data_IF_653601631386
#
_entry.id   IF_653601631386
#
_cell.length_a   1.000
_cell.length_b   1.000
_cell.length_c   1.000
_cell.angle_alpha   90.00
_cell.angle_beta   90.00
_cell.angle_gamma   90.00
#
_symmetry.space_group_name_H-M   'P 1'
#
loop_
_entity.id
_entity.type
_entity.pdbx_description
1 polymer ?
#
# COMPACT_ATOMS: atom_id res chain seq x y z
N UNK A 1 29.91 69.76 8.39
CA UNK A 1 29.61 68.63 7.30
C UNK A 1 30.24 67.74 8.26
N UNK A 2 29.61 66.35 9.16
CA UNK A 2 29.78 65.18 9.85
C UNK A 2 30.74 64.50 9.07
N UNK A 3 30.97 63.41 10.03
CA UNK A 3 31.34 62.04 9.90
C UNK A 3 32.87 62.02 10.22
N UNK A 4 33.40 60.67 10.78
CA UNK A 4 32.65 59.94 11.59
C UNK A 4 33.71 59.12 12.53
N UNK A 5 33.40 59.50 14.00
CA UNK A 5 34.08 58.43 14.47
C UNK A 5 34.04 57.12 14.77
N UNK A 6 34.71 56.26 13.87
CA UNK A 6 34.68 55.13 13.53
C UNK A 6 35.08 54.40 14.94
N UNK A 7 34.24 54.05 15.57
CA UNK A 7 34.09 53.02 17.01
C UNK A 7 33.80 51.56 16.19
N UNK A 8 35.27 51.19 16.25
CA UNK A 8 35.07 49.15 15.92
C UNK A 8 34.12 48.41 16.27
N UNK A 9 32.96 48.27 16.36
CA UNK A 9 31.38 47.36 17.07
C UNK A 9 32.74 46.00 16.90
N UNK A 10 33.24 45.34 18.10
CA UNK A 10 33.83 43.69 18.22
C UNK A 10 32.36 43.27 18.14
N UNK A 11 32.06 42.98 17.06
CA UNK A 11 30.92 41.45 16.60
C UNK A 11 31.84 40.55 17.71
N UNK A 12 30.80 40.04 19.04
CA UNK A 12 31.06 39.04 19.51
C UNK A 12 29.88 37.99 18.75
N UNK A 13 30.97 37.13 17.88
CA UNK A 13 30.45 35.75 17.19
C UNK A 13 29.82 34.84 18.31
N UNK A 14 28.80 35.40 19.14
CA UNK A 14 28.19 34.34 19.74
C UNK A 14 27.91 33.03 19.03
N UNK A 15 28.96 32.23 18.69
CA UNK A 15 28.88 30.92 18.26
C UNK A 15 27.76 30.25 18.99
N UNK A 16 26.72 29.55 18.17
CA UNK A 16 25.46 29.01 18.93
C UNK A 16 26.02 27.73 19.23
N UNK A 17 25.97 27.43 20.58
CA UNK A 17 26.63 26.28 21.27
C UNK A 17 25.66 25.00 20.78
N UNK A 18 26.62 24.54 19.77
CA UNK A 18 25.83 23.19 19.19
C UNK A 18 25.31 22.51 20.62
N UNK A 19 24.01 22.52 20.76
CA UNK A 19 23.71 21.66 21.42
C UNK A 19 23.98 20.02 21.06
N UNK A 20 24.83 19.40 21.11
CA UNK A 20 25.05 17.56 20.72
C UNK A 20 23.56 17.33 21.00
N UNK A 21 22.72 17.26 20.30
CA UNK A 21 21.76 16.64 20.30
C UNK A 21 22.03 15.04 20.38
N UNK A 22 22.36 14.28 21.22
CA UNK A 22 22.43 12.84 20.97
C UNK A 22 21.70 12.38 20.13
N UNK A 23 21.80 11.70 19.12
CA UNK A 23 21.13 10.86 18.17
C UNK A 23 20.13 10.07 19.13
N UNK A 24 18.73 10.85 18.77
CA UNK A 24 17.73 9.81 20.00
C UNK A 24 17.31 8.84 19.08
N UNK A 25 18.09 7.75 19.52
CA UNK A 25 17.56 6.22 18.69
C UNK A 25 16.28 5.71 19.55
N UNK A 26 15.53 5.15 19.30
CA UNK A 26 15.03 4.29 19.49
C UNK A 26 14.95 2.98 20.62
N UNK A 27 15.09 3.16 21.40
CA UNK A 27 15.35 1.96 22.29
C UNK A 27 14.16 0.71 22.28
N UNK A 28 13.18 0.79 21.37
CA UNK A 28 12.71 0.05 20.95
C UNK A 28 12.75 -1.29 20.34
N UNK A 29 12.61 -2.83 20.93
CA UNK A 29 13.06 -3.88 20.23
C UNK A 29 12.65 -4.03 18.51
N UNK A 30 12.94 -3.87 17.51
CA UNK A 30 12.74 -3.98 16.25
C UNK A 30 12.16 -6.02 16.33
N UNK A 31 10.84 -5.97 15.62
CA UNK A 31 10.30 -7.12 15.45
C UNK A 31 10.33 -7.46 14.09
N UNK A 32 10.99 -8.43 13.52
CA UNK A 32 10.44 -9.04 12.12
C UNK A 32 8.96 -8.75 11.80
N UNK A 33 8.39 -8.12 10.68
CA UNK A 33 6.99 -8.49 10.19
C UNK A 33 7.03 -9.86 9.20
N UNK A 34 5.91 -10.21 9.97
CA UNK A 34 5.78 -11.97 9.30
C UNK A 34 4.99 -11.16 7.83
N UNK A 35 6.02 -11.79 7.21
CA UNK A 35 5.96 -11.96 5.13
C UNK A 35 5.07 -13.06 5.08
N UNK A 36 3.80 -13.13 4.13
CA UNK A 36 3.99 -14.52 3.86
C UNK A 36 3.18 -15.34 4.65
N UNK A 37 2.71 -15.24 5.92
CA UNK A 37 2.33 -16.16 6.88
C UNK A 37 0.63 -16.75 6.05
N UNK A 38 0.21 -16.26 5.05
CA UNK A 38 -0.99 -16.99 4.78
C UNK A 38 -0.12 -18.15 4.15
N UNK A 39 0.80 -17.73 3.01
CA UNK A 39 1.11 -18.69 2.07
C UNK A 39 1.94 -20.02 2.39
N UNK A 40 2.92 -19.36 3.86
CA UNK A 40 3.78 -20.19 4.25
C UNK A 40 3.04 -21.03 5.24
N UNK A 41 3.03 -22.06 5.22
CA UNK A 41 2.38 -23.29 6.14
C UNK A 41 3.92 -23.54 7.34
N UNK A 42 3.49 -23.77 8.49
CA UNK A 42 3.98 -24.02 9.69
C UNK A 42 5.93 -24.89 9.32
N UNK A 43 5.41 -25.61 8.54
CA UNK A 43 6.60 -26.35 7.83
C UNK A 43 7.87 -25.96 7.13
N UNK A 44 6.97 -24.38 6.53
CA UNK A 44 7.99 -23.61 5.39
C UNK A 44 7.83 -23.69 3.91
N UNK A 45 6.89 -25.09 3.67
CA UNK A 45 6.05 -24.88 2.78
C UNK A 45 5.56 -23.50 2.06
N UNK A 46 5.90 -23.55 0.78
CA UNK A 46 4.58 -22.41 0.06
C UNK A 46 3.33 -23.20 -0.59
N UNK A 47 2.20 -22.75 0.06
CA UNK A 47 1.14 -23.14 -0.75
C UNK A 47 1.15 -22.35 -2.42
N UNK A 48 1.08 -23.34 -3.06
CA UNK A 48 0.63 -23.65 -4.06
C UNK A 48 -0.24 -22.82 -4.44
N UNK A 49 -0.81 -22.19 -5.54
CA UNK A 49 -2.14 -21.78 -5.63
C UNK A 49 -2.80 -22.73 -6.55
N UNK A 50 -4.08 -23.00 -6.39
CA UNK A 50 -5.05 -24.08 -6.62
C UNK A 50 -4.76 -24.18 -8.55
N UNK A 51 -3.88 -25.84 -8.90
CA UNK A 51 -3.66 -26.21 -10.16
C UNK A 51 -4.88 -26.32 -10.89
N UNK A 52 -6.14 -25.79 -10.30
CA UNK A 52 -7.36 -26.69 -10.66
C UNK A 52 -7.89 -25.25 -11.23
N UNK A 53 -7.10 -24.35 -11.34
CA UNK A 53 -7.09 -22.86 -11.87
C UNK A 53 -7.30 -22.92 -13.68
N UNK A 54 -7.85 -22.50 -14.69
CA UNK A 54 -7.57 -22.76 -15.82
C UNK A 54 -6.61 -21.70 -15.81
N UNK A 55 -5.63 -22.15 -16.49
CA UNK A 55 -4.51 -21.05 -17.13
C UNK A 55 -4.67 -20.40 -18.27
N UNK A 56 -5.30 -20.64 -19.14
CA UNK A 56 -5.89 -20.34 -20.12
C UNK A 56 -7.75 -20.20 -20.79
N UNK A 57 -7.94 -19.05 -21.18
CA UNK A 57 -9.46 -19.01 -21.55
C UNK A 57 -10.38 -20.03 -22.21
N UNK A 58 -9.51 -21.07 -23.23
CA UNK A 58 -10.50 -22.18 -23.42
C UNK A 58 -10.19 -23.06 -22.69
N UNK A 59 -9.65 -23.13 -21.90
CA UNK A 59 -9.96 -24.35 -20.21
C UNK A 59 -10.90 -23.87 -19.73
N UNK A 60 -10.70 -22.40 -18.94
CA UNK A 60 -12.01 -21.96 -18.66
C UNK A 60 -13.69 -22.44 -19.14
N UNK A 61 -13.64 -22.03 -20.70
CA UNK A 61 -15.00 -22.35 -20.98
C UNK A 61 -15.04 -23.73 -21.31
N UNK A 62 -14.38 -24.66 -21.26
CA UNK A 62 -14.13 -26.07 -21.37
C UNK A 62 -14.78 -26.61 -20.47
N UNK A 63 -14.70 -25.90 -18.86
CA UNK A 63 -14.52 -26.48 -17.60
C UNK A 63 -16.18 -26.33 -17.62
N UNK A 64 -16.84 -27.62 -16.71
CA UNK A 64 -18.06 -27.96 -16.50
C UNK A 64 -18.72 -26.70 -15.73
N UNK A 65 -18.11 -25.73 -15.21
CA UNK A 65 -18.79 -24.76 -14.70
C UNK A 65 -19.16 -23.88 -15.79
N UNK A 66 -18.50 -23.27 -16.52
CA UNK A 66 -18.39 -22.22 -17.59
C UNK A 66 -19.99 -21.53 -17.83
N UNK A 67 -20.80 -22.83 -18.31
CA UNK A 67 -22.34 -21.95 -18.14
C UNK A 67 -23.18 -21.20 -17.37
N UNK A 68 -22.53 -21.97 -15.94
CA UNK A 68 -23.05 -21.32 -14.84
C UNK A 68 -22.29 -19.68 -14.22
N UNK A 69 -20.75 -19.51 -14.90
CA UNK A 69 -20.88 -18.08 -14.94
C UNK A 69 -20.60 -17.68 -15.86
N UNK A 70 -21.32 -17.87 -17.35
CA UNK A 70 -21.75 -17.13 -18.05
C UNK A 70 -23.38 -16.61 -17.69
N UNK A 71 -24.31 -17.79 -17.32
CA UNK A 71 -25.25 -17.19 -16.56
C UNK A 71 -25.37 -16.15 -15.31
N UNK A 72 -24.42 -16.12 -14.79
CA UNK A 72 -24.44 -15.15 -13.45
C UNK A 72 -23.60 -14.17 -14.00
N UNK A 73 -22.89 -13.99 -14.74
CA UNK A 73 -22.68 -12.91 -15.65
C UNK A 73 -23.70 -11.90 -16.06
N UNK A 74 -25.06 -12.81 -17.17
CA UNK A 74 -25.96 -12.27 -18.04
C UNK A 74 -27.18 -11.85 -16.61
N UNK A 75 -27.46 -12.60 -15.75
CA UNK A 75 -28.12 -12.11 -14.86
C UNK A 75 -27.60 -11.31 -14.32
N UNK A 76 -26.27 -10.73 -14.35
CA UNK A 76 -25.78 -9.50 -13.31
C UNK A 76 -25.92 -8.59 -13.97
N UNK A 77 -25.78 -8.50 -15.21
CA UNK A 77 -26.31 -7.19 -16.29
C UNK A 77 -27.62 -6.75 -16.36
N UNK A 78 -28.53 -8.23 -16.59
CA UNK A 78 -30.07 -7.98 -16.45
C UNK A 78 -30.51 -7.38 -15.20
N UNK A 79 -29.91 -7.54 -14.01
CA UNK A 79 -30.44 -7.21 -12.78
C UNK A 79 -30.08 -5.20 -13.12
N UNK A 80 -28.73 -4.88 -13.66
CA UNK A 80 -27.91 -3.73 -13.55
C UNK A 80 -28.93 -2.86 -14.24
N UNK A 81 -29.43 -3.67 -15.62
CA UNK A 81 -30.33 -2.91 -16.33
C UNK A 81 -32.07 -2.97 -15.93
N UNK A 82 -32.61 -3.89 -15.42
CA UNK A 82 -33.61 -3.71 -14.66
C UNK A 82 -33.59 -2.78 -13.35
N UNK A 83 -32.68 -2.50 -12.46
CA UNK A 83 -32.15 -1.45 -11.72
C UNK A 83 -32.07 -0.08 -12.28
N UNK A 84 -31.43 0.25 -13.43
CA UNK A 84 -32.24 1.16 -14.45
C UNK A 84 -33.12 1.88 -14.59
N UNK A 85 -34.27 1.07 -14.91
CA UNK A 85 -35.47 1.46 -15.06
C UNK A 85 -36.61 1.08 -14.37
N UNK A 86 -35.79 1.00 -12.90
CA UNK A 86 -36.92 1.40 -11.40
C UNK A 86 -36.61 2.81 -10.95
N UNK A 87 -36.29 3.60 -11.91
CA UNK A 87 -35.83 4.93 -11.36
C UNK A 87 -36.74 6.21 -11.66
N UNK A 88 -37.88 5.97 -12.71
CA UNK A 88 -38.84 6.83 -12.84
C UNK A 88 -40.15 6.31 -12.22
N UNK A 89 -40.23 6.40 -10.94
CA UNK A 89 -41.70 6.55 -10.73
C UNK A 89 -41.77 6.93 -9.09
#
# INVERSE_FOLDING_TARGET
MEELEQETQVVVEEQPAQVEQDQRRSSRVRHIPERYGYLITDQGDVLLMDQDEPVTYQEAITSPESEKWLEAMKSEMDSMMQVGLQKED
#
